data_IF_524118283461
#
_entry.id   IF_524118283461
#
_cell.length_a   1.000
_cell.length_b   1.000
_cell.length_c   1.000
_cell.angle_alpha   90.00
_cell.angle_beta   90.00
_cell.angle_gamma   90.00
#
_symmetry.space_group_name_H-M   'P 1'
#
loop_
_entity.id
_entity.type
_entity.pdbx_description
1 polymer ?
#
# COMPACT_ATOMS: atom_id res chain seq x y z
N UNK A 1 -5.28 22.79 -36.79
CA UNK A 1 -4.86 21.55 -36.94
C UNK A 1 -4.19 20.92 -35.88
N UNK A 2 -5.19 20.01 -35.41
CA UNK A 2 -4.84 19.60 -34.04
C UNK A 2 -4.02 18.26 -34.01
N UNK A 3 -2.39 19.25 -33.63
CA UNK A 3 -1.03 18.08 -33.42
C UNK A 3 -2.26 16.97 -32.33
N UNK A 4 -2.02 15.44 -32.97
CA UNK A 4 -2.19 14.66 -32.42
C UNK A 4 -0.98 14.29 -31.39
N UNK A 5 -1.12 14.59 -30.06
CA UNK A 5 0.16 14.49 -29.14
C UNK A 5 -0.10 12.78 -28.74
N UNK A 6 0.71 12.25 -30.17
CA UNK A 6 0.87 10.69 -29.80
C UNK A 6 1.99 10.23 -28.46
N UNK A 7 0.72 9.82 -27.38
CA UNK A 7 1.22 9.38 -26.23
C UNK A 7 2.69 8.52 -26.39
N UNK A 8 3.68 8.65 -26.83
CA UNK A 8 4.72 7.78 -26.64
C UNK A 8 5.15 7.25 -25.67
N UNK A 9 4.69 7.53 -24.21
CA UNK A 9 5.14 6.83 -23.05
C UNK A 9 5.04 4.98 -23.29
N UNK A 10 6.10 4.49 -23.82
CA UNK A 10 6.05 2.98 -23.36
C UNK A 10 5.82 2.32 -22.01
N UNK A 11 4.34 2.01 -22.24
CA UNK A 11 3.76 1.30 -21.21
C UNK A 11 4.81 0.48 -20.68
N UNK A 12 5.07 0.77 -19.12
CA UNK A 12 6.14 -0.24 -18.68
C UNK A 12 5.37 -1.58 -18.71
N UNK A 13 5.43 -2.73 -19.58
CA UNK A 13 5.30 -3.91 -19.22
C UNK A 13 6.58 -4.30 -18.99
N UNK A 14 6.25 -4.75 -17.54
CA UNK A 14 7.54 -5.63 -16.89
C UNK A 14 7.37 -6.07 -15.18
N UNK A 15 7.92 -6.64 -14.42
CA UNK A 15 8.43 -6.77 -13.13
C UNK A 15 7.31 -5.97 -12.40
N UNK A 16 7.20 -5.15 -12.61
CA UNK A 16 6.88 -3.64 -11.49
C UNK A 16 4.99 -4.15 -12.02
N UNK A 17 4.41 -4.50 -12.61
CA UNK A 17 3.18 -4.34 -12.85
C UNK A 17 2.71 -5.82 -12.01
N UNK A 18 3.17 -6.75 -12.40
CA UNK A 18 3.02 -8.26 -11.25
C UNK A 18 2.66 -7.60 -9.42
N UNK A 19 4.27 -6.83 -9.85
CA UNK A 19 3.58 -6.51 -8.15
C UNK A 19 2.69 -5.63 -7.53
N UNK A 20 2.64 -4.30 -9.01
CA UNK A 20 1.41 -3.39 -8.25
C UNK A 20 0.29 -4.62 -8.44
N UNK A 21 -0.39 -5.19 -9.35
CA UNK A 21 -1.64 -6.22 -9.33
C UNK A 21 -1.77 -6.96 -7.79
N UNK A 22 -0.50 -7.55 -7.35
CA UNK A 22 -0.40 -8.54 -6.28
C UNK A 22 -0.55 -7.67 -4.94
N UNK A 23 -0.37 -6.24 -4.90
CA UNK A 23 -0.60 -4.84 -3.87
C UNK A 23 -2.00 -5.00 -4.28
N UNK A 24 -2.37 -4.99 -4.78
CA UNK A 24 -4.23 -4.58 -5.82
C UNK A 24 -5.32 -5.91 -5.40
N UNK A 25 -4.46 -7.27 -5.45
CA UNK A 25 -5.39 -8.15 -4.70
C UNK A 25 -5.16 -7.88 -3.30
N UNK A 26 -4.26 -7.87 -2.74
CA UNK A 26 -4.16 -7.55 -0.99
C UNK A 26 -4.68 -5.97 -0.72
N UNK A 27 -5.24 -5.24 -1.24
CA UNK A 27 -6.15 -3.79 -0.82
C UNK A 27 -7.28 -4.86 -1.09
N UNK A 28 -7.71 -5.47 -1.84
CA UNK A 28 -9.17 -5.63 -2.10
C UNK A 28 -9.45 -7.18 -0.83
N UNK A 29 -8.86 -7.80 -0.47
CA UNK A 29 -8.59 -8.78 0.43
C UNK A 29 -8.51 -8.06 1.80
N UNK A 30 -7.84 -6.87 2.28
CA UNK A 30 -7.65 -6.24 3.25
C UNK A 30 -8.80 -5.47 3.34
N UNK A 31 -9.48 -4.69 2.67
CA UNK A 31 -10.75 -3.74 2.40
C UNK A 31 -12.46 -4.90 3.23
N UNK A 32 -11.79 -6.17 2.17
CA UNK A 32 -13.27 -6.89 2.53
C UNK A 32 -12.98 -7.19 4.00
N UNK A 33 -11.53 -7.76 4.78
CA UNK A 33 -11.45 -8.18 6.09
C UNK A 33 -11.75 -6.69 7.05
N UNK A 34 -11.42 -5.85 6.70
CA UNK A 34 -11.65 -4.83 7.61
C UNK A 34 -13.24 -4.35 7.28
N UNK A 35 -13.69 -4.28 6.56
CA UNK A 35 -15.09 -4.42 6.31
C UNK A 35 -15.82 -5.23 7.66
N UNK A 36 -15.58 -6.20 7.27
CA UNK A 36 -16.53 -7.30 8.45
C UNK A 36 -15.53 -6.96 9.61
N UNK A 37 -14.57 -6.83 9.94
CA UNK A 37 -13.84 -6.68 11.52
C UNK A 37 -14.45 -5.43 11.50
N UNK A 38 -14.60 -4.31 11.09
CA UNK A 38 -15.53 -3.12 11.63
C UNK A 38 -16.69 -3.48 11.92
N UNK A 39 -17.27 -3.78 11.27
CA UNK A 39 -18.69 -4.24 11.47
C UNK A 39 -18.80 -5.23 13.07
N UNK A 40 -17.97 -5.69 12.91
CA UNK A 40 -18.51 -6.57 14.28
C UNK A 40 -18.11 -6.09 15.34
N UNK A 41 -17.33 -5.59 15.14
CA UNK A 41 -15.78 -4.58 16.19
C UNK A 41 -17.27 -3.45 16.98
N UNK A 42 -18.11 -2.40 15.50
CA UNK A 42 -18.47 -1.77 15.90
C UNK A 42 -20.42 -2.19 16.90
N UNK A 43 -21.02 -3.59 16.50
CA UNK A 43 -21.89 -4.17 17.25
C UNK A 43 -21.29 -4.37 18.65
N UNK A 44 -19.82 -4.88 18.61
CA UNK A 44 -19.38 -4.87 19.99
C UNK A 44 -19.00 -4.18 20.86
N UNK A 45 -19.59 -2.51 20.61
CA UNK A 45 -18.92 -1.70 21.25
C UNK A 45 -16.86 -1.19 20.82
N UNK A 46 -16.94 -2.03 20.58
CA UNK A 46 -15.13 -2.07 20.55
C UNK A 46 -14.64 -1.24 19.29
N UNK A 47 -14.98 0.12 19.61
CA UNK A 47 -15.09 1.64 18.59
C UNK A 47 -13.11 1.24 17.97
N UNK A 48 -12.37 1.23 18.71
CA UNK A 48 -11.14 1.59 18.40
C UNK A 48 -10.71 0.19 17.32
N UNK A 49 -11.12 -0.80 17.53
CA UNK A 49 -11.17 -1.82 16.25
C UNK A 49 -11.41 -1.80 15.35
N UNK A 50 -12.48 -0.80 15.52
CA UNK A 50 -13.48 -0.85 14.16
C UNK A 50 -12.25 0.35 13.05
N UNK A 51 -12.06 1.29 13.92
CA UNK A 51 -11.59 2.27 13.21
C UNK A 51 -10.11 1.91 12.92
N UNK A 52 -8.87 1.35 14.08
CA UNK A 52 -7.90 1.30 13.05
C UNK A 52 -7.79 -0.32 12.02
N UNK A 53 -9.12 -0.71 11.52
CA UNK A 53 -9.35 -2.05 10.52
C UNK A 53 -9.45 -1.21 9.66
N UNK A 54 -10.52 -0.12 9.93
CA UNK A 54 -10.67 0.85 8.43
C UNK A 54 -9.57 1.88 7.91
N UNK A 55 -8.88 1.91 8.88
CA UNK A 55 -7.59 3.06 8.40
C UNK A 55 -6.33 2.42 7.88
N UNK A 56 -6.34 1.15 8.59
CA UNK A 56 -5.62 -0.63 7.60
C UNK A 56 -5.96 -0.63 6.40
N UNK A 57 -7.07 -0.77 6.27
CA UNK A 57 -8.04 -0.91 4.66
C UNK A 57 -7.86 0.50 3.91
N UNK A 58 -7.99 1.52 4.55
CA UNK A 58 -7.36 3.01 3.36
C UNK A 58 -5.88 2.65 3.62
N UNK A 59 -4.88 2.72 4.44
CA UNK A 59 -3.39 2.94 3.92
C UNK A 59 -3.39 1.65 2.76
N UNK A 60 -4.23 0.29 2.43
CA UNK A 60 -3.72 -0.42 1.70
C UNK A 60 -4.16 0.07 0.21
N UNK A 61 -5.21 0.52 0.42
CA UNK A 61 -6.07 1.04 -1.02
C UNK A 61 -5.79 2.64 -1.42
N UNK A 62 -4.90 3.43 -0.57
CA UNK A 62 -4.47 4.40 -1.09
C UNK A 62 -3.21 3.98 -1.57
N UNK A 63 -2.56 3.42 -0.51
CA UNK A 63 -0.82 3.15 -1.11
C UNK A 63 -0.94 2.32 -2.61
N UNK A 64 -1.83 1.31 -3.04
CA UNK A 64 -2.06 0.63 -3.90
C UNK A 64 -2.45 1.70 -5.48
N UNK A 65 -3.33 2.36 -4.91
CA UNK A 65 -3.84 3.84 -5.88
C UNK A 65 -2.75 4.68 -6.49
N UNK A 66 -2.07 4.94 -5.20
CA UNK A 66 -0.79 5.58 -5.52
C UNK A 66 0.02 5.14 -6.04
N UNK A 67 0.70 3.90 -5.98
CA UNK A 67 1.61 3.71 -6.59
C UNK A 67 1.19 3.23 -8.18
N UNK A 68 -0.11 2.90 -8.31
CA UNK A 68 -0.75 2.63 -9.78
C UNK A 68 -1.05 3.71 -10.49
N UNK A 69 -1.15 4.72 -10.19
CA UNK A 69 -1.18 6.22 -10.64
C UNK A 69 0.57 6.76 -10.89
N UNK A 70 0.81 6.24 -10.41
CA UNK A 70 2.34 6.75 -9.55
C UNK A 70 2.91 8.48 -10.47
N UNK A 71 1.98 9.59 -10.31
CA UNK A 71 1.66 10.69 -10.56
C UNK A 71 2.41 10.98 -9.39
N UNK A 72 3.10 12.69 -9.17
CA UNK A 72 3.81 13.50 -8.24
C UNK A 72 2.89 13.39 -7.55
N UNK A 73 1.65 13.66 -6.86
CA UNK A 73 0.37 13.85 -5.79
C UNK A 73 0.51 12.72 -5.66
N UNK A 74 0.46 11.42 -5.88
CA UNK A 74 -0.08 10.03 -5.75
C UNK A 74 1.03 9.29 -5.75
N UNK A 75 2.13 9.96 -5.72
CA UNK A 75 3.42 9.11 -5.09
C UNK A 75 4.16 9.52 -3.85
N UNK A 76 3.72 10.89 -3.09
CA UNK A 76 3.60 11.33 -1.48
C UNK A 76 2.49 10.67 -0.94
N UNK A 77 0.92 9.80 -1.14
CA UNK A 77 0.23 9.60 -0.56
C UNK A 77 0.71 7.82 -0.51
N UNK A 78 1.54 7.71 -1.61
CA UNK A 78 1.81 5.65 -1.68
C UNK A 78 2.94 5.88 -0.66
N UNK A 79 3.55 6.83 -0.42
CA UNK A 79 4.98 6.96 0.15
C UNK A 79 4.08 6.76 1.88
N UNK A 80 3.53 7.91 2.01
CA UNK A 80 2.80 7.74 3.08
C UNK A 80 1.66 6.20 3.80
N UNK A 81 1.18 6.21 2.72
CA UNK A 81 0.08 4.95 3.20
C UNK A 81 1.05 3.71 3.39
N UNK A 82 2.06 3.14 2.60
CA UNK A 82 3.23 2.39 2.62
C UNK A 82 4.23 2.35 3.94
N UNK A 83 4.41 3.82 4.07
CA UNK A 83 5.37 4.12 4.96
C UNK A 83 4.44 3.71 6.64
N UNK A 84 3.06 3.99 6.48
CA UNK A 84 2.27 3.34 7.66
C UNK A 84 2.15 1.75 7.74
N UNK A 85 1.84 1.09 6.75
CA UNK A 85 2.04 0.04 6.61
C UNK A 85 3.10 -0.84 6.63
N UNK A 86 4.20 -0.15 6.74
CA UNK A 86 5.72 -0.88 7.16
C UNK A 86 5.79 -0.44 8.80
N UNK A 87 5.27 0.68 9.47
CA UNK A 87 5.53 0.71 11.14
C UNK A 87 4.60 0.52 11.88
N UNK A 88 3.29 0.47 11.16
CA UNK A 88 1.88 0.24 12.20
C UNK A 88 2.00 -1.58 12.57
N UNK A 89 2.44 -2.56 12.02
CA UNK A 89 2.63 -4.05 12.51
C UNK A 89 3.59 -3.54 13.35
N UNK A 90 4.24 -2.28 13.75
CA UNK A 90 5.46 -2.22 15.04
C UNK A 90 4.82 -1.72 15.96
N UNK A 91 3.68 -1.31 15.76
CA UNK A 91 2.68 -1.17 17.27
C UNK A 91 1.44 -2.12 17.19
N UNK A 92 1.86 -2.88 16.57
CA UNK A 92 0.70 -4.16 17.29
C UNK A 92 1.39 -4.81 17.81
N UNK A 93 3.05 -4.64 18.30
CA UNK A 93 3.71 -5.25 19.68
C UNK A 93 3.01 -5.03 20.97
N UNK A 94 2.31 -3.61 21.14
CA UNK A 94 1.80 -2.64 22.13
C UNK A 94 0.75 -2.26 22.01
N UNK A 95 0.00 -2.04 21.12
CA UNK A 95 -1.32 -1.76 20.85
C UNK A 95 -2.19 -3.14 20.16
N UNK A 96 -3.03 -3.72 21.05
CA UNK A 96 -4.55 -4.50 20.61
C UNK A 96 -4.94 -3.86 19.15
N UNK A 97 -4.93 -4.93 18.14
CA UNK A 97 -5.45 -4.82 16.97
C UNK A 97 -6.27 -6.15 16.73
N UNK A 98 -7.35 -6.07 16.02
CA UNK A 98 -8.19 -6.77 15.59
C UNK A 98 -7.35 -7.89 15.11
N UNK A 99 -7.80 -9.23 15.11
CA UNK A 99 -6.90 -10.39 14.92
C UNK A 99 -6.85 -10.49 13.17
N UNK A 100 -7.87 -9.97 12.29
CA UNK A 100 -8.00 -9.70 10.90
C UNK A 100 -6.96 -8.26 10.22
N UNK A 101 -6.52 -7.65 10.91
CA UNK A 101 -6.28 -6.43 11.01
C UNK A 101 -4.60 -6.76 10.26
N UNK A 102 -4.25 -6.02 9.22
CA UNK A 102 -2.79 -6.67 9.01
C UNK A 102 -1.53 -6.06 9.41
N UNK A 103 -1.55 -5.33 10.55
CA UNK A 103 -0.83 -4.56 11.82
C UNK A 103 -0.88 -5.56 13.12
N UNK A 104 -1.80 -6.55 12.88
CA UNK A 104 -1.74 -7.54 14.28
C UNK A 104 -0.76 -8.06 14.64
N UNK A 105 0.14 -8.10 15.83
CA UNK A 105 1.01 -8.91 15.91
C UNK A 105 2.05 -8.77 15.31
N UNK A 106 2.38 -7.53 14.77
CA UNK A 106 3.63 -7.30 13.35
C UNK A 106 3.13 -8.19 12.15
N UNK A 107 1.79 -8.63 11.94
CA UNK A 107 1.53 -8.88 10.84
C UNK A 107 1.51 -10.19 10.54
N UNK A 108 1.74 -10.97 12.00
CA UNK A 108 1.81 -12.55 12.20
C UNK A 108 0.59 -13.13 11.53
N UNK A 109 -0.69 -12.44 11.55
CA UNK A 109 -2.05 -13.35 10.72
C UNK A 109 -1.96 -13.72 9.75
N UNK A 110 -0.94 -13.17 8.57
CA UNK A 110 -0.90 -13.42 7.20
C UNK A 110 0.44 -13.71 7.36
N UNK A 111 0.98 -14.48 8.02
CA UNK A 111 2.18 -14.72 7.71
C UNK A 111 3.62 -13.79 7.41
N UNK A 112 3.31 -12.67 8.10
CA UNK A 112 4.22 -11.10 7.45
C UNK A 112 4.27 -10.85 6.00
N UNK A 113 3.18 -11.31 5.19
CA UNK A 113 2.95 -11.00 3.66
C UNK A 113 2.63 -9.74 3.79
N UNK A 114 1.57 -8.87 4.62
CA UNK A 114 0.98 -7.49 4.02
C UNK A 114 2.55 -6.88 4.68
N UNK A 115 3.23 -7.13 5.63
CA UNK A 115 4.47 -6.40 5.90
C UNK A 115 5.34 -6.64 5.08
N UNK A 116 5.80 -7.79 4.46
CA UNK A 116 6.45 -7.87 3.39
C UNK A 116 5.91 -7.16 2.00
N UNK A 117 5.27 -6.85 1.45
CA UNK A 117 4.11 -6.33 0.16
C UNK A 117 4.71 -4.90 0.53
N UNK A 118 4.17 -4.55 2.14
CA UNK A 118 4.58 -2.91 1.95
C UNK A 118 6.14 -2.52 1.69
N UNK A 119 6.78 -3.30 2.47
CA UNK A 119 8.42 -3.02 2.14
C UNK A 119 8.54 -2.92 0.37
N UNK A 120 8.22 -4.19 -0.27
CA UNK A 120 8.40 -4.02 -1.31
C UNK A 120 7.83 -3.20 -2.23
N UNK A 121 6.71 -2.52 -1.73
CA UNK A 121 6.14 -1.22 -2.57
C UNK A 121 6.67 -0.24 -2.13
N UNK A 122 7.05 0.34 -0.87
CA UNK A 122 7.63 1.12 -0.14
C UNK A 122 9.94 1.64 -1.10
N UNK A 123 9.93 0.09 -1.29
CA UNK A 123 11.20 -0.06 -1.97
C UNK A 123 10.99 0.42 -3.44
N UNK A 124 9.96 -0.12 -3.83
CA UNK A 124 9.89 -0.17 -5.21
C UNK A 124 9.18 1.85 -5.93
N UNK A 125 8.71 2.02 -4.86
CA UNK A 125 8.61 3.75 -4.68
C UNK A 125 9.89 4.48 -4.52
N UNK A 126 11.01 4.49 -3.53
CA UNK A 126 12.37 4.81 -3.88
C UNK A 126 12.96 4.52 -4.96
N UNK A 127 13.01 3.12 -5.17
CA UNK A 127 13.69 2.99 -6.72
C UNK A 127 12.99 3.84 -8.00
N UNK A 128 11.59 3.91 -8.27
CA UNK A 128 11.24 4.34 -9.26
C UNK A 128 11.22 5.80 -9.71
N UNK A 129 12.14 6.76 -8.67
CA UNK A 129 11.80 8.34 -8.67
C UNK A 129 12.68 8.53 -9.48
N UNK A 130 11.56 9.80 -10.21
CA UNK A 130 13.08 10.05 -11.62
C UNK A 130 14.34 10.77 -11.28
N UNK A 131 14.38 10.93 -10.21
CA UNK A 131 15.61 11.69 -10.18
C UNK A 131 17.14 10.79 -9.82
N UNK A 132 16.37 9.23 -9.20
CA UNK A 132 17.14 7.91 -9.15
C UNK A 132 17.49 7.67 -10.66
N UNK A 133 16.17 7.56 -11.52
CA UNK A 133 16.35 7.37 -12.45
C UNK A 133 17.56 8.15 -13.46
N UNK A 134 17.57 9.74 -13.54
CA UNK A 134 18.32 10.34 -14.17
C UNK A 134 19.85 10.24 -13.61
N UNK A 135 19.79 10.16 -12.39
CA UNK A 135 21.23 9.46 -11.72
C UNK A 135 22.18 8.46 -12.28
N UNK A 136 21.13 7.36 -12.43
CA UNK A 136 22.05 6.46 -12.87
C UNK A 136 22.39 6.63 -14.77
N UNK A 137 21.41 7.39 -14.93
CA UNK A 137 22.05 7.38 -16.67
C UNK A 137 23.08 8.18 -16.31
N UNK A 138 23.97 8.68 -15.69
CA UNK A 138 24.76 9.99 -15.65
C UNK A 138 25.65 8.93 -15.41
N UNK A 139 25.58 8.16 -14.69
CA UNK A 139 26.76 7.01 -14.24
C UNK A 139 26.70 5.87 -15.10
N UNK A 140 26.20 6.13 -16.42
CA UNK A 140 26.86 4.71 -17.42
C UNK A 140 27.68 5.80 -18.72
#
# INVERSE_FOLDING_TARGET
MSQELTDTRTRAHGWPSVLIYALGVGAVIFLWRAVVAATNSMVGGHYGLAVTSILAALCWVLGFAGAKHNGRRMRYLAFGAWGINVFAPLAGLVVDFHYSNPWFEAGRTYFYLPTLGAIAAFAWLMWSRPAAMAARQMEK
#
